data_IF_162308475551
#
_entry.id   IF_162308475551
#
_cell.length_a   1.000
_cell.length_b   1.000
_cell.length_c   1.000
_cell.angle_alpha   90.00
_cell.angle_beta   90.00
_cell.angle_gamma   90.00
#
_symmetry.space_group_name_H-M   'P 1'
#
loop_
_entity.id
_entity.type
_entity.pdbx_description
1 polymer ?
#
# COMPACT_ATOMS: atom_id res chain seq x y z
N UNK A 1 -20.39 -23.62 -25.59
CA UNK A 1 -19.55 -22.44 -26.05
C UNK A 1 -20.14 -21.30 -25.51
N UNK A 2 -19.03 -20.73 -24.62
CA UNK A 2 -18.91 -19.44 -24.08
C UNK A 2 -19.46 -18.35 -25.39
N UNK A 3 -19.92 -17.20 -25.33
CA UNK A 3 -20.38 -16.50 -26.36
C UNK A 3 -19.25 -15.23 -26.02
N UNK A 4 -18.82 -14.73 -27.26
CA UNK A 4 -18.03 -13.15 -27.25
C UNK A 4 -18.90 -12.73 -26.34
N UNK A 5 -20.40 -12.37 -25.96
CA UNK A 5 -20.77 -11.24 -25.63
C UNK A 5 -20.42 -11.24 -23.83
N UNK A 6 -20.80 -12.64 -23.61
CA UNK A 6 -20.35 -13.49 -21.77
C UNK A 6 -18.75 -12.59 -21.40
N UNK A 7 -17.97 -12.71 -22.48
CA UNK A 7 -16.68 -12.56 -22.42
C UNK A 7 -16.33 -11.05 -22.10
N UNK A 8 -17.22 -9.98 -22.73
CA UNK A 8 -17.28 -8.79 -22.25
C UNK A 8 -17.81 -8.27 -20.93
N UNK A 9 -18.75 -8.81 -21.05
CA UNK A 9 -19.99 -9.04 -19.65
C UNK A 9 -18.96 -8.96 -18.52
N UNK A 10 -18.29 -10.21 -18.37
CA UNK A 10 -17.07 -10.09 -17.19
C UNK A 10 -15.91 -9.39 -17.13
N UNK A 11 -15.97 -8.46 -18.32
CA UNK A 11 -14.30 -7.65 -18.45
C UNK A 11 -15.25 -6.20 -18.19
N UNK A 12 -16.48 -6.17 -18.32
CA UNK A 12 -16.90 -4.26 -17.57
C UNK A 12 -17.13 -4.76 -16.18
N UNK A 13 -16.84 -5.45 -15.55
CA UNK A 13 -17.31 -5.82 -14.01
C UNK A 13 -15.62 -5.76 -13.56
N UNK A 14 -14.68 -6.13 -14.15
CA UNK A 14 -13.42 -5.57 -13.60
C UNK A 14 -12.26 -4.42 -13.23
N UNK A 15 -12.03 -4.35 -11.89
CA UNK A 15 -11.28 -2.61 -12.12
C UNK A 15 -9.76 -3.05 -11.34
N UNK A 16 -9.11 -2.09 -12.33
CA UNK A 16 -7.88 -1.83 -11.59
C UNK A 16 -7.48 -1.41 -10.53
N UNK A 17 -7.45 -1.77 -9.43
CA UNK A 17 -6.87 -1.04 -7.93
C UNK A 17 -5.39 -0.98 -7.41
N UNK A 18 -4.80 0.11 -7.05
CA UNK A 18 -3.63 -0.13 -6.54
C UNK A 18 -3.61 0.39 -5.50
N UNK A 19 -2.27 -0.39 -4.38
CA UNK A 19 -2.14 -0.22 -3.01
C UNK A 19 -1.06 0.10 -3.26
N UNK A 20 -0.32 1.11 -2.27
CA UNK A 20 0.97 2.28 -1.98
C UNK A 20 1.21 2.08 -0.39
N UNK A 21 1.77 1.19 0.07
CA UNK A 21 2.26 1.24 1.79
C UNK A 21 3.45 2.11 1.98
N UNK A 22 3.87 2.37 2.60
CA UNK A 22 4.49 3.87 2.90
C UNK A 22 5.47 3.19 4.21
N UNK A 23 6.38 2.33 4.05
CA UNK A 23 7.06 1.74 5.34
C UNK A 23 7.99 2.44 6.05
N UNK A 24 8.63 1.73 6.21
CA UNK A 24 10.07 2.68 7.68
C UNK A 24 10.96 2.45 6.37
N UNK A 25 11.48 1.22 6.11
CA UNK A 25 12.66 0.85 5.21
C UNK A 25 12.34 0.88 3.51
N UNK A 26 11.21 0.44 2.78
CA UNK A 26 10.42 0.22 1.87
C UNK A 26 8.94 1.23 1.35
N UNK A 27 9.16 1.79 0.41
CA UNK A 27 7.72 1.86 -0.15
C UNK A 27 7.12 0.63 -1.21
N UNK A 28 6.19 0.44 -1.32
CA UNK A 28 5.70 -0.79 -2.09
C UNK A 28 4.28 -0.41 -2.70
N UNK A 29 4.62 -0.82 -4.10
CA UNK A 29 3.38 -0.39 -4.98
C UNK A 29 2.83 -1.87 -5.27
N UNK A 30 1.10 -2.72 -5.17
CA UNK A 30 0.69 -3.82 -6.13
C UNK A 30 -0.63 -3.31 -6.58
N UNK A 31 -0.44 -3.11 -7.79
CA UNK A 31 -1.63 -3.01 -8.90
C UNK A 31 -2.57 -4.42 -8.49
N UNK A 32 -2.98 -4.46 -8.69
CA UNK A 32 -4.39 -5.73 -8.50
C UNK A 32 -5.97 -5.71 -9.44
N UNK A 33 -6.37 -6.44 -10.07
CA UNK A 33 -7.49 -6.69 -10.94
C UNK A 33 -8.72 -7.20 -9.58
N UNK A 34 -9.48 -6.16 -9.60
CA UNK A 34 -10.78 -6.77 -8.83
C UNK A 34 -12.16 -7.29 -9.28
N UNK A 35 -12.36 -8.37 -9.42
CA UNK A 35 -13.92 -9.14 -9.84
C UNK A 35 -14.73 -8.63 -8.64
N UNK A 36 -15.60 -7.36 -9.13
CA UNK A 36 -16.90 -7.66 -7.65
C UNK A 36 -17.89 -8.73 -7.96
N UNK A 37 -18.27 -9.05 -8.70
CA UNK A 37 -19.17 -10.23 -8.72
C UNK A 37 -18.78 -11.40 -8.10
N UNK A 38 -17.44 -11.85 -8.51
CA UNK A 38 -16.62 -13.18 -7.94
C UNK A 38 -16.55 -12.62 -6.58
N UNK A 39 -16.20 -11.92 -6.22
CA UNK A 39 -15.41 -11.11 -4.99
C UNK A 39 -13.71 -11.88 -4.87
N UNK A 40 -13.57 -11.39 -5.81
CA UNK A 40 -12.10 -12.13 -6.25
C UNK A 40 -11.27 -11.02 -6.76
N UNK A 41 -9.76 -11.32 -6.35
CA UNK A 41 -8.81 -10.50 -6.72
C UNK A 41 -7.67 -11.43 -7.70
N UNK A 42 -7.05 -10.67 -8.35
CA UNK A 42 -5.56 -11.46 -8.60
C UNK A 42 -4.78 -10.26 -9.06
N UNK A 43 -3.37 -10.03 -8.62
CA UNK A 43 -1.92 -9.88 -8.86
C UNK A 43 -1.65 -9.20 -9.92
N UNK A 44 -1.67 -8.28 -10.89
CA UNK A 44 -1.21 -7.84 -11.97
C UNK A 44 0.49 -7.57 -11.79
N UNK A 45 0.45 -6.62 -10.92
CA UNK A 45 2.03 -5.64 -10.85
C UNK A 45 2.34 -5.62 -9.27
N UNK A 46 3.73 -5.62 -9.15
CA UNK A 46 4.45 -5.23 -8.11
C UNK A 46 5.35 -4.99 -8.28
N UNK A 47 5.71 -3.38 -7.20
CA UNK A 47 7.40 -2.67 -7.08
C UNK A 47 7.80 -2.22 -6.18
N UNK A 48 8.93 -2.49 -5.69
CA UNK A 48 9.32 -1.69 -4.38
C UNK A 48 10.84 -1.15 -4.65
N UNK A 49 10.26 0.05 -3.47
CA UNK A 49 11.91 0.97 -3.83
C UNK A 49 12.17 0.95 -2.58
N UNK A 50 13.48 0.73 -2.21
CA UNK A 50 13.77 1.38 -1.20
C UNK A 50 14.28 2.96 -0.73
N UNK A 51 13.05 3.64 -0.02
CA UNK A 51 13.31 5.11 0.22
C UNK A 51 13.81 5.37 1.34
N UNK A 52 13.91 4.15 2.35
CA UNK A 52 14.56 4.70 3.70
C UNK A 52 13.96 5.70 4.63
N UNK A 53 12.34 5.69 4.83
CA UNK A 53 12.09 7.13 5.13
C UNK A 53 12.16 7.17 6.93
N UNK A 54 12.47 6.04 6.97
CA UNK A 54 12.86 6.04 8.43
C UNK A 54 13.94 7.14 8.85
N UNK A 55 15.18 7.13 8.20
CA UNK A 55 15.90 8.22 8.47
C UNK A 55 15.62 9.57 9.39
N UNK A 56 16.09 9.50 10.43
CA UNK A 56 15.87 10.44 11.37
C UNK A 56 17.60 12.02 11.33
N UNK A 57 16.36 12.63 11.24
CA UNK A 57 17.32 14.24 12.12
C UNK A 57 17.69 14.22 13.35
N UNK A 58 18.27 15.24 13.96
CA UNK A 58 18.71 15.12 15.48
C UNK A 58 17.51 15.45 16.13
N UNK A 59 16.71 16.34 15.37
CA UNK A 59 15.25 16.87 16.03
C UNK A 59 13.95 15.65 15.59
N UNK A 60 14.36 14.22 15.28
CA UNK A 60 13.79 13.22 15.13
C UNK A 60 12.89 13.04 13.78
N UNK A 61 12.91 14.51 13.03
CA UNK A 61 11.89 14.52 11.77
C UNK A 61 12.99 13.65 10.95
N UNK A 62 11.96 13.56 9.62
CA UNK A 62 12.35 12.70 8.25
C UNK A 62 13.30 13.05 7.34
N UNK A 63 14.14 13.24 7.19
CA UNK A 63 15.26 13.73 6.35
C UNK A 63 15.19 14.23 5.51
N UNK A 64 15.35 15.50 4.78
CA UNK A 64 14.85 15.54 3.70
C UNK A 64 15.33 14.66 2.06
N UNK A 65 16.43 13.56 2.74
CA UNK A 65 17.03 13.37 1.49
C UNK A 65 15.67 11.94 1.17
N UNK A 66 15.25 11.25 2.77
CA UNK A 66 14.35 10.40 2.66
C UNK A 66 13.24 10.67 2.19
N UNK A 67 12.61 11.93 2.48
CA UNK A 67 11.47 12.38 1.88
C UNK A 67 11.41 12.68 0.66
N UNK A 68 12.81 12.99 -0.04
CA UNK A 68 13.14 13.36 -2.01
C UNK A 68 12.98 11.56 -2.24
N UNK A 69 13.70 10.51 -1.77
CA UNK A 69 13.40 9.64 -2.33
C UNK A 69 11.85 9.11 -2.36
N UNK A 70 11.45 9.09 -1.83
CA UNK A 70 9.86 9.03 -1.22
C UNK A 70 9.42 9.23 -2.48
N UNK A 71 9.23 11.03 -2.52
CA UNK A 71 8.74 11.44 -3.94
C UNK A 71 8.79 11.65 -4.89
N UNK A 72 10.31 10.69 -5.31
CA UNK A 72 10.65 10.16 -6.87
C UNK A 72 9.74 9.06 -6.75
N UNK A 73 9.66 8.06 -6.07
CA UNK A 73 9.26 6.73 -5.83
C UNK A 73 7.72 6.84 -6.22
N UNK A 74 6.92 7.91 -5.58
CA UNK A 74 5.32 8.25 -5.69
C UNK A 74 5.12 8.40 -6.69
N UNK A 75 5.85 9.51 -7.58
CA UNK A 75 5.16 10.03 -8.67
C UNK A 75 5.80 8.78 -9.86
N UNK A 76 6.76 7.90 -9.72
CA UNK A 76 6.90 6.87 -10.53
C UNK A 76 5.55 5.74 -10.28
N UNK A 77 5.04 5.34 -9.50
CA UNK A 77 3.91 4.85 -8.93
C UNK A 77 2.77 5.16 -9.32
N UNK A 78 2.43 6.95 -9.46
CA UNK A 78 1.27 7.36 -9.88
C UNK A 78 1.34 7.11 -11.52
N UNK A 79 2.48 7.20 -11.94
CA UNK A 79 2.45 7.62 -13.44
C UNK A 79 2.42 5.77 -14.03
N UNK A 80 2.98 4.78 -13.42
CA UNK A 80 2.54 3.74 -13.39
C UNK A 80 1.16 3.79 -13.83
N UNK A 81 0.49 3.69 -12.59
CA UNK A 81 -0.95 3.38 -11.84
C UNK A 81 -1.65 4.54 -13.50
N UNK A 82 -1.80 5.77 -13.15
CA UNK A 82 -2.35 6.45 -14.53
C UNK A 82 -2.01 5.58 -16.05
N UNK A 83 -1.11 5.24 -16.67
CA UNK A 83 -0.72 4.70 -17.83
C UNK A 83 -1.02 3.14 -18.00
N UNK A 84 -1.65 2.39 -16.92
CA UNK A 84 -2.32 1.58 -16.82
C UNK A 84 -3.58 1.33 -16.32
N UNK A 85 -4.39 2.31 -16.73
CA UNK A 85 -5.33 2.99 -16.28
C UNK A 85 -6.21 2.16 -14.63
N UNK A 86 -5.51 2.25 -14.01
CA UNK A 86 -6.05 2.12 -12.51
C UNK A 86 -6.96 3.32 -12.21
N UNK A 87 -8.02 2.97 -11.57
CA UNK A 87 -9.05 3.68 -11.28
C UNK A 87 -8.97 4.24 -9.58
N UNK A 88 -8.31 3.52 -9.17
CA UNK A 88 -8.53 4.24 -7.78
C UNK A 88 -7.05 3.52 -7.25
N UNK A 89 -6.16 4.57 -6.21
CA UNK A 89 -5.07 4.54 -5.25
C UNK A 89 -5.43 4.59 -4.13
N UNK A 90 -5.35 3.29 -3.55
CA UNK A 90 -5.18 3.58 -2.16
C UNK A 90 -3.96 3.60 -1.12
N UNK A 91 -3.51 4.35 -0.55
CA UNK A 91 -2.25 4.42 0.10
C UNK A 91 -1.84 4.56 1.69
N UNK A 92 -1.53 3.93 2.33
CA UNK A 92 -1.18 3.62 3.56
C UNK A 92 0.18 4.28 4.29
N UNK A 93 0.78 5.43 5.00
CA UNK A 93 1.83 5.27 5.65
C UNK A 93 1.88 4.97 7.00
N UNK A 94 2.59 3.77 7.51
CA UNK A 94 2.58 3.25 9.16
C UNK A 94 3.70 4.52 9.83
N UNK A 95 4.21 3.39 11.00
CA UNK A 95 5.58 3.48 12.20
C UNK A 95 6.88 5.09 11.24
N UNK A 96 6.72 4.86 10.22
CA UNK A 96 7.92 6.21 9.80
C UNK A 96 6.92 7.20 9.70
N UNK A 97 6.07 7.25 9.02
CA UNK A 97 5.48 8.55 9.02
C UNK A 97 4.95 9.18 10.26
N UNK A 98 4.05 8.22 11.06
CA UNK A 98 3.05 8.29 12.36
C UNK A 98 4.18 8.93 13.14
N UNK A 99 5.38 8.04 13.40
CA UNK A 99 6.02 9.07 15.00
C UNK A 99 6.98 10.13 14.38
N UNK A 100 7.04 10.80 12.76
CA UNK A 100 7.72 11.82 12.68
C UNK A 100 7.02 13.20 12.95
N UNK A 101 8.28 14.01 14.06
CA UNK A 101 7.34 15.36 13.80
C UNK A 101 7.22 16.11 12.82
N UNK A 102 7.92 15.67 11.73
CA UNK A 102 7.19 16.29 10.30
C UNK A 102 6.34 15.73 9.13
N UNK A 103 5.75 14.81 10.07
CA UNK A 103 5.29 13.60 9.39
C UNK A 103 4.08 14.12 8.48
N UNK A 104 2.99 14.90 9.20
CA UNK A 104 1.87 15.36 8.47
C UNK A 104 2.35 16.59 7.46
N UNK A 105 3.90 17.23 7.50
CA UNK A 105 4.23 18.07 6.95
C UNK A 105 4.70 17.37 5.12
N UNK A 106 4.99 16.01 5.59
CA UNK A 106 5.17 15.32 4.64
C UNK A 106 4.04 14.54 3.82
N UNK A 107 2.89 13.93 4.46
CA UNK A 107 1.90 14.21 4.06
C UNK A 107 1.07 15.08 2.62
N UNK A 108 1.53 16.21 3.44
CA UNK A 108 0.48 17.56 2.52
C UNK A 108 1.39 17.81 1.35
N UNK A 109 3.02 17.60 1.57
CA UNK A 109 3.87 17.85 0.44
C UNK A 109 3.50 16.73 -0.50
N UNK A 110 3.20 15.54 -0.24
CA UNK A 110 3.47 14.44 -0.78
C UNK A 110 1.68 14.42 -1.81
N UNK A 111 0.85 15.11 -1.16
CA UNK A 111 -0.45 15.82 -2.07
C UNK A 111 -0.47 16.60 -3.04
N UNK A 112 0.62 17.54 -2.38
CA UNK A 112 0.42 18.44 -3.20
C UNK A 112 1.66 18.62 -4.45
N UNK A 113 2.30 17.67 -4.70
CA UNK A 113 3.46 16.93 -5.53
C UNK A 113 3.22 16.06 -6.04
N UNK A 114 2.38 15.09 -5.78
CA UNK A 114 1.64 14.03 -6.65
C UNK A 114 0.14 14.01 -6.60
N UNK A 115 -0.38 14.35 -6.21
CA UNK A 115 -1.92 14.00 -5.90
C UNK A 115 -2.47 12.46 -5.65
N UNK A 116 -1.65 12.32 -4.68
CA UNK A 116 -1.61 10.77 -3.72
C UNK A 116 -2.44 11.61 -2.58
N UNK A 117 -3.25 10.98 -2.46
CA UNK A 117 -3.79 11.29 -0.78
C UNK A 117 -3.40 9.76 -0.02
N UNK A 118 -2.48 9.84 1.05
CA UNK A 118 -1.88 9.29 2.77
C UNK A 118 -3.18 9.48 3.19
N UNK A 119 -3.26 8.17 3.55
CA UNK A 119 -3.71 7.58 4.83
C UNK A 119 -3.08 6.96 5.73
N UNK A 120 -2.44 7.96 7.04
CA UNK A 120 -1.29 7.38 8.25
C UNK A 120 -2.59 6.81 9.34
N UNK A 121 -2.56 5.31 9.17
CA UNK A 121 -2.98 4.36 9.92
C UNK A 121 -2.37 3.99 11.48
N UNK A 122 -3.27 3.72 12.13
CA UNK A 122 -2.86 3.64 13.33
C UNK A 122 -1.97 1.92 13.55
N UNK A 123 -1.52 1.47 14.74
CA UNK A 123 -0.28 0.31 14.53
C UNK A 123 -1.52 -0.55 14.42
N UNK A 124 -3.06 -0.35 15.39
CA UNK A 124 -4.41 -1.09 15.19
C UNK A 124 -4.61 -1.41 13.72
N UNK A 125 -4.97 -0.53 13.05
CA UNK A 125 -5.62 -0.67 11.58
C UNK A 125 -4.42 -1.62 10.74
N UNK A 126 -3.04 -1.29 11.18
CA UNK A 126 -2.25 -2.02 10.59
C UNK A 126 -1.84 -3.35 10.57
N UNK A 127 -2.13 -3.71 12.07
CA UNK A 127 -2.42 -5.11 12.38
C UNK A 127 -3.61 -5.76 11.86
N UNK A 128 -4.84 -5.19 11.52
CA UNK A 128 -5.89 -5.63 11.29
C UNK A 128 -5.85 -5.61 9.98
N UNK A 129 -5.05 -5.23 8.83
CA UNK A 129 -4.76 -5.11 7.14
C UNK A 129 -4.28 -6.24 6.99
N UNK A 130 -2.97 -6.16 8.20
CA UNK A 130 -2.14 -7.64 7.87
C UNK A 130 -2.68 -8.82 8.30
N UNK A 131 -3.61 -9.19 9.16
CA UNK A 131 -4.30 -10.02 8.94
C UNK A 131 -5.44 -10.39 8.33
N UNK A 132 -5.97 -9.59 7.93
CA UNK A 132 -6.74 -9.64 6.03
C UNK A 132 -5.87 -10.01 5.01
N UNK A 133 -4.52 -9.48 4.92
CA UNK A 133 -4.05 -9.93 3.97
C UNK A 133 -3.32 -11.35 3.89
N UNK A 134 -3.40 -12.00 5.13
CA UNK A 134 -2.83 -13.12 5.59
C UNK A 134 -4.04 -14.24 5.61
N UNK A 135 -5.23 -14.08 5.89
CA UNK A 135 -6.44 -14.41 5.18
C UNK A 135 -6.79 -14.54 4.01
N UNK A 136 -6.84 -13.69 3.56
CA UNK A 136 -6.48 -13.42 1.96
C UNK A 136 -5.81 -14.83 0.91
N UNK A 137 -4.60 -15.51 1.52
CA UNK A 137 -3.69 -15.67 0.88
C UNK A 137 -3.57 -17.40 1.62
N UNK A 138 -4.68 -17.83 2.47
CA UNK A 138 -4.05 -18.64 3.36
C UNK A 138 -4.86 -19.76 4.00
N UNK A 139 -5.74 -20.34 3.61
CA UNK A 139 -6.55 -21.06 3.88
C UNK A 139 -6.34 -22.02 5.59
N UNK A 140 -7.08 -21.23 6.64
CA UNK A 140 -6.73 -22.04 7.98
C UNK A 140 -7.57 -22.93 8.44
N UNK A 141 -7.49 -24.11 8.90
CA UNK A 141 -8.03 -24.87 9.50
C UNK A 141 -8.72 -24.56 11.03
N UNK A 142 -9.38 -25.42 11.67
CA UNK A 142 -9.90 -25.06 12.92
C UNK A 142 -8.54 -25.10 13.84
N UNK A 143 -7.73 -23.97 13.64
CA UNK A 143 -6.38 -24.46 14.94
C UNK A 143 -6.24 -22.78 14.91
N UNK A 144 -6.10 -22.38 16.37
CA UNK A 144 -5.21 -20.91 16.84
C UNK A 144 -4.12 -20.99 15.94
N UNK A 145 -3.76 -19.58 15.29
CA UNK A 145 -2.28 -18.74 15.01
C UNK A 145 -1.97 -17.43 15.59
N UNK A 146 -0.95 -17.58 14.84
CA UNK A 146 0.12 -16.14 15.42
C UNK A 146 0.57 -15.93 14.48
N UNK A 147 -0.03 -14.28 14.15
CA UNK A 147 1.07 -13.83 12.84
C UNK A 147 1.83 -12.88 13.61
N UNK A 148 3.15 -12.93 13.49
CA UNK A 148 4.25 -11.99 13.75
C UNK A 148 4.34 -11.26 12.49
N UNK A 149 4.42 -9.88 12.31
CA UNK A 149 4.83 -8.85 11.12
C UNK A 149 6.03 -8.10 11.63
N UNK A 150 7.39 -8.23 10.80
CA UNK A 150 8.44 -7.69 11.41
C UNK A 150 8.43 -6.62 10.55
N UNK A 151 7.98 -5.22 10.47
CA UNK A 151 8.43 -3.76 10.17
C UNK A 151 10.03 -3.27 10.28
N UNK A 152 10.32 -2.36 9.44
CA UNK A 152 11.31 -1.58 10.08
C UNK A 152 11.34 -0.26 11.03
N UNK A 153 10.21 -0.72 11.70
CA UNK A 153 10.05 0.44 12.51
C UNK A 153 9.37 0.10 13.54
N UNK A 154 8.40 -1.20 13.20
CA UNK A 154 7.24 -1.65 14.26
C UNK A 154 7.47 -3.24 14.21
N UNK A 155 6.79 -3.65 15.37
CA UNK A 155 6.44 -5.10 15.07
C UNK A 155 4.84 -5.12 15.62
N UNK A 156 4.25 -5.85 14.84
CA UNK A 156 2.74 -6.30 15.00
C UNK A 156 2.67 -8.13 15.31
N UNK A 157 2.05 -7.83 16.54
CA UNK A 157 1.61 -9.33 17.13
C UNK A 157 0.10 -9.50 16.93
N UNK A 158 -0.91 -10.34 16.44
CA UNK A 158 -2.36 -10.82 16.23
C UNK A 158 -2.20 -12.24 16.54
N UNK A 159 -3.39 -12.09 17.48
CA UNK A 159 -3.88 -13.60 17.47
C UNK A 159 -4.90 -13.42 17.76
#
# INVERSE_FOLDING_TARGET
MIQKQDLRYFQEKQILVASIDIGTNSTHLLVAEINLELKSFSIKFTDKSTTRLGERDEEGNLTEESIQRALVTLKRFKEYCKSNGVKQIVTAATSAVREAPNGQDFIKRVLDETDIQIEMISGSEEARLIYLGVLSGMAFEDQSFVIIDIGGGSTELIL
#
